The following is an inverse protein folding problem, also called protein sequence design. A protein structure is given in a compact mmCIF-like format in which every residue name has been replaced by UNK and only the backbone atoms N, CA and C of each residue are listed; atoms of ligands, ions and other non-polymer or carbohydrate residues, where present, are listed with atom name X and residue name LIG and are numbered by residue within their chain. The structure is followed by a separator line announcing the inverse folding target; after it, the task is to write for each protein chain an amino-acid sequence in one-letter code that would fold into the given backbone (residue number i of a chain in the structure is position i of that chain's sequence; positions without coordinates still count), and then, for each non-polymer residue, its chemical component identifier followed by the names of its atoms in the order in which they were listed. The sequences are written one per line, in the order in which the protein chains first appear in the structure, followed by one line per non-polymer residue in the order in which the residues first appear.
data_IF_282061011548
#
_entry.id   IF_282061011548
#
_cell.length_a   1.000
_cell.length_b   1.000
_cell.length_c   1.000
_cell.angle_alpha   90.00
_cell.angle_beta   90.00
_cell.angle_gamma   90.00
#
_symmetry.space_group_name_H-M   'P 1'
#
loop_
_entity.id
_entity.type
_entity.pdbx_description
1 polymer ?
#
# COMPACT_ATOMS: atom_id res chain seq x y z
N UNK A 1 -0.98 -13.92 10.11
CA UNK A 1 -1.81 -14.40 10.81
C UNK A 1 -3.40 -13.84 10.52
N UNK A 2 -4.31 -14.15 10.34
CA UNK A 2 -5.12 -13.98 10.42
C UNK A 2 -5.75 -13.92 12.32
N UNK A 3 -6.48 -12.16 12.70
CA UNK A 3 -6.77 -11.91 13.93
C UNK A 3 -8.37 -12.14 13.92
N UNK A 4 -8.80 -12.59 14.61
CA UNK A 4 -10.04 -12.56 14.73
C UNK A 4 -10.70 -11.62 16.61
N UNK A 5 -10.91 -10.31 16.22
CA UNK A 5 -10.92 -9.51 16.87
C UNK A 5 -12.32 -9.94 18.16
N UNK A 6 -12.34 -9.31 19.41
CA UNK A 6 -13.25 -9.29 20.09
C UNK A 6 -14.12 -7.80 20.16
N UNK A 7 -15.08 -7.27 20.81
CA UNK A 7 -15.57 -6.42 20.53
C UNK A 7 -14.89 -5.05 21.39
N UNK A 8 -13.52 -5.58 22.03
CA UNK A 8 -12.51 -4.79 22.61
C UNK A 8 -11.49 -4.51 22.57
N UNK A 9 -11.08 -5.30 21.29
CA UNK A 9 -9.69 -5.18 20.40
C UNK A 9 -8.79 -6.44 20.73
N UNK A 10 -9.28 -7.42 21.75
CA UNK A 10 -8.40 -8.33 21.69
C UNK A 10 -8.63 -9.46 20.95
N UNK A 11 -7.40 -10.41 20.89
CA UNK A 11 -7.38 -11.41 20.06
C UNK A 11 -8.45 -12.31 20.44
N UNK A 12 -9.32 -13.06 20.00
CA UNK A 12 -9.99 -13.95 20.50
C UNK A 12 -9.78 -15.34 19.75
N UNK A 13 -9.31 -15.31 18.12
CA UNK A 13 -8.82 -16.69 17.85
C UNK A 13 -7.23 -16.08 16.99
N UNK A 14 -7.08 -16.84 16.70
CA UNK A 14 -5.71 -16.43 15.79
C UNK A 14 -5.62 -17.78 14.53
N UNK A 15 -5.38 -17.42 13.19
CA UNK A 15 -4.90 -18.73 12.38
C UNK A 15 -3.60 -18.23 11.48
N UNK A 16 -2.70 -18.99 11.29
CA UNK A 16 -1.39 -18.43 10.88
C UNK A 16 -1.77 -19.36 9.05
N UNK A 17 -1.08 -18.30 8.42
CA UNK A 17 -1.05 -19.31 6.87
C UNK A 17 0.53 -19.14 6.39
N UNK A 18 0.88 -19.93 6.15
CA UNK A 18 2.16 -20.13 5.62
C UNK A 18 2.27 -21.89 4.74
N UNK A 19 3.16 -21.95 4.40
CA UNK A 19 3.81 -23.45 3.38
C UNK A 19 3.04 -24.54 4.37
N UNK A 20 3.04 -24.42 5.59
CA UNK A 20 2.53 -25.97 5.93
C UNK A 20 1.53 -25.17 6.84
N UNK A 21 0.96 -24.07 6.96
CA UNK A 21 0.03 -24.04 8.04
C UNK A 21 -1.28 -23.53 7.28
N UNK A 22 -3.04 -23.67 7.54
CA UNK A 22 -3.94 -22.76 7.24
C UNK A 22 -4.02 -23.29 6.31
N UNK A 23 -4.31 -24.01 5.95
CA UNK A 23 -4.93 -24.86 4.39
C UNK A 23 -4.14 -24.31 3.30
N UNK A 24 -3.15 -23.06 2.96
CA UNK A 24 -2.32 -23.03 2.32
C UNK A 24 -1.57 -24.46 1.49
N UNK A 25 -1.46 -24.36 0.62
CA UNK A 25 -0.39 -25.84 0.21
C UNK A 25 0.14 -24.85 -1.33
N UNK A 26 0.46 -24.06 -1.69
CA UNK A 26 1.00 -22.83 -2.70
C UNK A 26 2.75 -23.29 -2.75
N UNK A 27 3.41 -23.52 -3.27
CA UNK A 27 4.91 -23.87 -3.48
C UNK A 27 5.48 -22.26 -3.26
N UNK A 28 5.99 -22.21 -2.17
CA UNK A 28 7.14 -21.18 -1.48
C UNK A 28 8.03 -21.76 -1.11
N UNK A 29 9.34 -20.99 -1.73
CA UNK A 29 10.50 -20.96 -1.42
C UNK A 29 11.27 -20.77 -0.02
N UNK A 30 12.52 -20.51 0.10
CA UNK A 30 13.06 -19.94 1.59
C UNK A 30 13.35 -18.71 0.73
N UNK A 31 12.97 -17.48 1.45
CA UNK A 31 13.21 -16.23 1.09
C UNK A 31 11.97 -15.21 0.32
N UNK A 32 11.23 -15.79 0.14
CA UNK A 32 10.01 -15.54 -0.89
C UNK A 32 9.20 -14.20 0.06
N UNK A 33 9.49 -13.82 0.89
CA UNK A 33 8.88 -13.20 1.53
C UNK A 33 7.41 -12.98 1.63
N UNK A 34 6.70 -14.13 1.83
CA UNK A 34 5.33 -14.14 1.19
C UNK A 34 4.99 -13.95 2.47
N UNK A 35 3.33 -12.62 2.68
CA UNK A 35 3.14 -12.15 3.28
C UNK A 35 3.54 -11.12 3.93
N UNK A 36 4.68 -10.36 2.85
CA UNK A 36 4.96 -8.76 3.15
C UNK A 36 4.64 -8.23 2.76
N UNK A 37 3.65 -8.13 2.03
CA UNK A 37 2.34 -7.17 1.73
C UNK A 37 1.20 -7.38 1.67
N UNK A 38 0.00 -7.06 2.49
CA UNK A 38 -1.64 -7.32 2.24
C UNK A 38 -2.71 -6.66 2.03
N UNK A 39 -3.58 -7.38 1.32
CA UNK A 39 -5.03 -6.45 0.70
C UNK A 39 -5.98 -7.50 1.00
N UNK A 40 -6.98 -7.02 1.71
CA UNK A 40 -8.69 -7.56 2.11
C UNK A 40 -9.08 -6.92 0.59
N UNK A 41 -9.71 -8.55 -0.11
CA UNK A 41 -10.13 -8.47 -1.36
C UNK A 41 -11.46 -8.02 -1.18
N UNK A 42 -12.64 -8.37 -0.53
CA UNK A 42 -13.78 -8.52 0.02
C UNK A 42 -13.84 -10.20 -0.26
N UNK A 43 -15.36 -10.62 -0.72
CA UNK A 43 -15.69 -11.66 -1.01
C UNK A 43 -15.90 -11.62 -2.87
N UNK A 44 -14.64 -12.24 -2.96
CA UNK A 44 -14.40 -12.21 -4.53
C UNK A 44 -14.83 -13.11 -5.30
N UNK A 45 -15.16 -14.28 -4.58
CA UNK A 45 -15.72 -16.00 -5.18
C UNK A 45 -17.23 -15.84 -5.06
N UNK A 46 -17.65 -14.91 -4.12
CA UNK A 46 -19.33 -15.05 -3.82
C UNK A 46 -19.56 -15.85 -2.49
N UNK A 47 -18.41 -16.66 -2.02
CA UNK A 47 -18.61 -17.42 -0.75
C UNK A 47 -19.56 -16.99 0.02
N UNK A 48 -19.39 -15.65 0.90
CA UNK A 48 -19.89 -15.39 1.59
C UNK A 48 -18.56 -14.82 2.72
N UNK A 49 -17.42 -15.31 2.52
CA UNK A 49 -16.30 -15.07 3.26
C UNK A 49 -15.37 -14.09 2.42
N UNK A 50 -14.53 -13.28 3.42
CA UNK A 50 -13.66 -12.32 2.75
C UNK A 50 -11.93 -13.05 2.42
N UNK A 51 -11.99 -12.62 1.50
CA UNK A 51 -10.26 -12.70 0.55
C UNK A 51 -9.32 -11.81 0.03
N UNK A 52 -8.37 -12.34 0.22
CA UNK A 52 -7.20 -11.61 0.82
C UNK A 52 -6.13 -11.56 -0.71
N UNK A 53 -5.68 -10.70 -0.90
CA UNK A 53 -4.17 -11.18 -1.78
C UNK A 53 -2.21 -10.93 -0.95
N UNK A 54 -1.87 -11.67 -1.11
CA UNK A 54 -0.71 -11.45 -0.35
C UNK A 54 0.51 -11.42 -1.34
N UNK A 55 1.28 -10.67 -1.02
CA UNK A 55 2.62 -10.82 -1.92
C UNK A 55 3.91 -11.35 -1.37
N UNK A 56 4.92 -11.68 -2.50
CA UNK A 56 5.80 -12.52 -2.12
C UNK A 56 6.94 -12.04 -3.36
N UNK A 57 7.61 -10.54 -2.75
CA UNK A 57 8.44 -10.24 -3.41
C UNK A 57 9.79 -10.88 -3.93
N UNK A 58 10.35 -11.92 -3.60
CA UNK A 58 11.20 -12.78 -3.80
C UNK A 58 11.17 -13.39 -4.22
N UNK A 59 9.58 -14.18 -4.53
CA UNK A 59 9.35 -15.29 -5.43
C UNK A 59 10.15 -15.25 -6.29
N UNK A 60 11.09 -16.71 -6.67
CA UNK A 60 12.07 -16.90 -7.70
C UNK A 60 11.67 -17.81 -8.65
N UNK A 61 10.48 -18.05 -9.03
CA UNK A 61 9.44 -18.91 -9.75
C UNK A 61 9.59 -17.97 -10.97
N UNK A 62 10.52 -18.94 -11.89
CA UNK A 62 10.14 -18.04 -13.67
C UNK A 62 11.44 -17.23 -13.65
N UNK A 63 12.62 -16.58 -12.68
CA UNK A 63 13.60 -16.23 -12.67
C UNK A 63 13.78 -14.95 -11.29
N UNK A 64 15.07 -14.73 -10.99
CA UNK A 64 15.43 -14.24 -9.71
C UNK A 64 14.80 -13.21 -9.59
N UNK A 65 14.07 -13.05 -7.93
CA UNK A 65 13.74 -11.98 -7.70
C UNK A 65 12.30 -11.04 -8.04
N UNK A 66 11.59 -12.16 -8.83
CA UNK A 66 10.71 -11.16 -9.95
C UNK A 66 9.76 -10.82 -9.32
N UNK A 67 9.19 -12.17 -8.11
CA UNK A 67 7.94 -11.75 -6.99
C UNK A 67 6.83 -12.65 -7.60
N UNK A 68 5.80 -12.49 -7.17
CA UNK A 68 4.53 -13.10 -7.05
C UNK A 68 3.30 -12.18 -6.00
N UNK A 69 2.37 -12.46 -6.70
CA UNK A 69 0.70 -11.96 -5.43
C UNK A 69 0.16 -13.17 -5.48
N UNK A 70 -0.53 -13.47 -4.75
CA UNK A 70 -0.96 -14.38 -4.16
C UNK A 70 -2.57 -14.22 -3.88
N UNK A 71 -3.80 -14.41 -4.36
CA UNK A 71 -5.03 -14.60 -4.23
C UNK A 71 -5.50 -15.70 -3.30
N UNK A 72 -6.16 -15.36 -2.17
CA UNK A 72 -6.38 -16.28 -0.98
C UNK A 72 -7.38 -16.26 -0.86
N UNK A 73 -8.68 -17.78 -1.31
CA UNK A 73 -9.50 -17.72 -1.10
C UNK A 73 -9.91 -18.69 0.29
N UNK A 74 -10.97 -17.20 1.28
CA UNK A 74 -10.63 -17.59 2.75
C UNK A 74 -12.10 -18.79 3.21
N UNK A 75 -12.26 -19.72 4.27
CA UNK A 75 -13.34 -19.12 4.62
C UNK A 75 -13.55 -18.35 6.31
N UNK A 76 -14.49 -18.60 6.98
CA UNK A 76 -15.30 -18.23 8.46
C UNK A 76 -14.22 -18.43 9.11
N UNK A 77 -13.29 -19.28 9.30
CA UNK A 77 -12.26 -19.11 9.96
C UNK A 77 -10.83 -18.81 9.96
N UNK A 78 -10.80 -18.17 8.94
CA UNK A 78 -9.95 -17.76 8.06
C UNK A 78 -8.61 -18.54 7.84
N UNK A 79 -9.22 -19.92 7.07
CA UNK A 79 -8.45 -20.70 6.56
C UNK A 79 -8.93 -20.49 4.81
N UNK A 80 -7.15 -20.92 4.30
CA UNK A 80 -7.47 -21.07 3.05
C UNK A 80 -7.82 -22.25 2.26
N UNK A 81 -8.98 -22.09 1.61
CA UNK A 81 -9.44 -23.13 0.86
C UNK A 81 -8.84 -23.38 -0.45
N UNK A 82 -8.87 -22.32 -1.38
CA UNK A 82 -8.19 -22.08 -2.37
C UNK A 82 -7.43 -20.96 -2.70
N UNK A 83 -6.23 -21.03 -3.58
CA UNK A 83 -5.34 -19.90 -3.81
C UNK A 83 -4.93 -20.03 -5.17
N UNK A 84 -4.72 -18.71 -5.84
CA UNK A 84 -4.33 -18.37 -7.39
C UNK A 84 -3.22 -17.43 -7.03
N UNK A 85 -1.94 -18.39 -7.48
CA UNK A 85 -0.79 -17.39 -7.71
C UNK A 85 -0.81 -16.40 -8.85
N UNK A 86 -0.38 -15.09 -8.98
CA UNK A 86 -0.02 -14.28 -9.92
C UNK A 86 1.30 -13.90 -10.16
N UNK A 87 1.63 -14.19 -11.15
CA UNK A 87 3.16 -14.36 -11.41
C UNK A 87 3.65 -13.67 -12.64
N UNK A 88 4.92 -13.53 -13.36
CA UNK A 88 5.35 -14.66 -14.83
C UNK A 88 4.71 -15.35 -15.30
N UNK A 89 3.83 -15.41 -16.50
CA UNK A 89 3.47 -16.73 -17.08
C UNK A 89 2.06 -17.34 -16.42
N UNK A 90 2.13 -17.22 -15.17
CA UNK A 90 1.02 -17.52 -14.06
C UNK A 90 0.10 -16.72 -13.69
N UNK A 91 -1.20 -17.44 -13.61
CA UNK A 91 -2.52 -16.96 -13.18
C UNK A 91 -3.08 -16.08 -14.04
N UNK A 92 -2.80 -16.27 -15.34
CA UNK A 92 -3.02 -15.89 -16.62
C UNK A 92 -2.42 -13.88 -16.74
N UNK A 93 -1.50 -13.94 -15.84
CA UNK A 93 -0.77 -12.75 -15.92
C UNK A 93 0.44 -12.97 -16.92
N UNK A 94 0.93 -12.25 -18.19
CA UNK A 94 1.15 -12.25 -19.19
C UNK A 94 2.37 -11.05 -19.08
N UNK A 95 2.44 -10.15 -18.12
CA UNK A 95 3.12 -9.13 -17.97
C UNK A 95 4.83 -9.16 -18.16
N UNK A 96 5.80 -8.25 -18.55
CA UNK A 96 7.06 -9.03 -18.56
C UNK A 96 7.75 -8.38 -17.26
N UNK A 97 8.03 -9.47 -16.44
CA UNK A 97 8.86 -9.04 -15.09
C UNK A 97 10.23 -9.27 -15.59
N UNK A 98 10.98 -8.59 -15.10
CA UNK A 98 12.75 -9.22 -15.17
C UNK A 98 13.12 -9.59 -13.89
N UNK A 99 14.67 -10.24 -13.83
CA UNK A 99 14.90 -10.25 -12.64
C UNK A 99 15.29 -9.50 -11.86
N UNK A 100 14.60 -9.14 -10.60
CA UNK A 100 14.52 -7.88 -9.42
C UNK A 100 13.64 -7.30 -9.21
N UNK A 101 12.19 -7.45 -10.35
CA UNK A 101 11.43 -6.24 -10.15
C UNK A 101 10.44 -6.21 -8.61
N UNK A 102 10.82 -7.50 -8.61
CA UNK A 102 9.81 -7.98 -6.58
C UNK A 102 8.56 -7.04 -6.36
N UNK A 103 8.20 -7.75 -7.95
CA UNK A 103 6.11 -7.86 -8.02
C UNK A 103 5.72 -8.02 -7.39
N UNK A 104 4.87 -7.69 -6.33
CA UNK A 104 4.13 -7.93 -5.19
C UNK A 104 4.65 -7.53 -3.94
N UNK A 105 5.40 -6.20 -3.53
CA UNK A 105 6.08 -5.63 -2.80
C UNK A 105 5.10 -4.86 -2.11
N UNK A 106 3.95 -4.27 -3.02
CA UNK A 106 2.94 -3.64 -2.68
C UNK A 106 1.70 -4.74 -3.10
N UNK A 107 0.52 -4.54 -2.68
CA UNK A 107 -0.52 -4.75 -3.00
C UNK A 107 -1.76 -3.62 -2.54
N UNK A 108 -2.88 -3.55 -3.13
CA UNK A 108 -4.24 -3.34 -2.72
C UNK A 108 -5.53 -3.34 -3.61
N UNK A 109 -6.06 -3.64 -2.81
CA UNK A 109 -7.84 -3.41 -2.98
C UNK A 109 -7.94 -1.90 -3.76
N UNK A 110 -8.33 -1.66 -5.31
CA UNK A 110 -8.87 -0.60 -6.03
C UNK A 110 -10.41 -0.63 -6.22
N UNK A 111 -10.92 -1.45 -6.29
CA UNK A 111 -12.43 -0.85 -6.65
C UNK A 111 -12.62 -1.82 -8.27
N UNK A 112 -13.88 -1.66 -8.50
CA UNK A 112 -14.23 -2.41 -10.03
C UNK A 112 -13.93 -0.89 -10.50
N UNK A 113 -12.81 -1.66 -11.31
CA UNK A 113 -12.36 -0.43 -12.50
C UNK A 113 -12.89 -0.64 -13.82
N UNK A 114 -12.78 -1.53 -14.32
CA UNK A 114 -13.76 -1.87 -15.81
C UNK A 114 -15.12 -2.13 -15.52
N UNK A 115 -15.72 -1.75 -14.80
CA UNK A 115 -17.43 -2.06 -14.33
C UNK A 115 -18.00 -3.31 -14.51
N UNK A 116 -16.85 -4.28 -14.21
CA UNK A 116 -17.86 -6.13 -14.60
C UNK A 116 -18.37 -6.49 -13.22
N UNK A 117 -18.38 -5.80 -12.47
CA UNK A 117 -18.70 -6.27 -10.93
C UNK A 117 -18.09 -7.40 -10.13
N UNK A 118 -16.65 -7.03 -10.79
CA UNK A 118 -15.35 -8.17 -9.44
C UNK A 118 -14.40 -6.75 -9.13
N UNK A 119 -14.01 -7.51 -7.99
CA UNK A 119 -12.95 -6.03 -7.89
C UNK A 119 -11.38 -6.62 -8.59
N UNK A 120 -10.72 -4.82 -9.22
CA UNK A 120 -9.82 -5.47 -8.95
C UNK A 120 -8.74 -4.78 -8.11
N UNK A 121 -7.68 -5.06 -8.58
CA UNK A 121 -5.80 -5.14 -7.66
C UNK A 121 -4.95 -4.38 -8.34
N UNK A 122 -4.61 -3.15 -7.99
CA UNK A 122 -2.73 -2.88 -7.85
C UNK A 122 -1.77 -3.66 -7.17
N UNK A 123 -0.35 -4.11 -7.82
CA UNK A 123 0.52 -4.23 -7.27
C UNK A 123 1.72 -3.91 -7.78
N UNK A 124 2.55 -3.37 -6.66
CA UNK A 124 3.89 -2.39 -7.09
C UNK A 124 4.96 -3.50 -7.69
N UNK A 125 5.98 -3.40 -8.25
CA UNK A 125 7.39 -3.69 -8.44
C UNK A 125 8.19 -3.01 -8.54
N UNK A 126 8.51 -2.16 -7.60
CA UNK A 126 9.59 -0.97 -6.97
C UNK A 126 10.87 -1.23 -7.51
N UNK A 127 11.14 -1.92 -8.19
CA UNK A 127 12.59 -2.38 -8.51
C UNK A 127 12.80 -2.18 -9.51
N UNK A 128 11.71 -2.15 -10.75
CA UNK A 128 11.72 -2.41 -12.46
C UNK A 128 13.01 -1.89 -12.96
N UNK A 129 13.59 -2.80 -13.73
CA UNK A 129 14.57 -1.80 -14.54
C UNK A 129 15.50 -3.51 -15.44
N UNK A 130 15.01 -4.18 -15.14
CA UNK A 130 15.96 -5.62 -16.04
C UNK A 130 17.40 -5.43 -15.06
N UNK A 131 17.64 -4.32 -14.86
CA UNK A 131 18.94 -4.42 -13.71
C UNK A 131 18.97 -3.85 -12.41
N UNK A 132 17.84 -3.60 -12.01
CA UNK A 132 17.66 -2.86 -10.67
C UNK A 132 18.04 -1.65 -10.34
N UNK A 133 17.65 -0.49 -11.32
CA UNK A 133 18.23 0.78 -11.26
C UNK A 133 17.06 1.77 -12.12
N UNK A 134 15.26 1.15 -12.55
CA UNK A 134 14.20 1.81 -13.35
C UNK A 134 13.70 2.44 -12.21
N UNK A 135 12.80 2.96 -12.52
CA UNK A 135 11.87 3.89 -11.66
C UNK A 135 11.09 3.49 -10.63
N UNK A 136 10.77 2.42 -11.46
CA UNK A 136 9.58 1.35 -10.68
C UNK A 136 8.61 1.07 -11.40
N UNK A 137 7.51 0.13 -11.30
CA UNK A 137 6.44 0.03 -11.94
C UNK A 137 4.96 -0.30 -10.75
N UNK A 138 3.69 0.05 -11.32
CA UNK A 138 2.46 -0.79 -10.93
C UNK A 138 1.97 -1.56 -12.05
N UNK A 139 0.81 -2.44 -11.57
CA UNK A 139 0.05 -3.21 -12.38
C UNK A 139 -0.83 -3.12 -11.92
N UNK A 140 -1.99 -2.36 -12.66
CA UNK A 140 -3.54 -3.00 -12.39
C UNK A 140 -3.78 -4.12 -12.50
N UNK A 141 -4.54 -5.11 -12.54
CA UNK A 141 -4.91 -6.80 -12.74
C UNK A 141 -6.84 -6.70 -12.82
N UNK A 142 -6.61 -6.85 -13.93
CA UNK A 142 -8.44 -7.21 -13.76
C UNK A 142 -8.86 -8.76 -13.52
N UNK A 143 -9.07 -8.76 -12.18
CA UNK A 143 -9.44 -10.51 -11.51
C UNK A 143 -10.82 -10.81 -12.49
N UNK A 144 -10.89 -11.94 -12.28
CA UNK A 144 -12.08 -12.59 -12.12
C UNK A 144 -12.39 -13.63 -11.05
N UNK A 145 -14.15 -14.33 -10.83
CA UNK A 145 -14.30 -14.64 -9.77
C UNK A 145 -13.19 -15.85 -8.95
N UNK A 146 -11.99 -16.64 -9.84
CA UNK A 146 -11.28 -17.34 -9.58
C UNK A 146 -10.01 -16.71 -9.11
N UNK A 147 -9.59 -15.60 -9.01
CA UNK A 147 -8.27 -14.79 -8.39
C UNK A 147 -7.51 -14.71 -10.02
N UNK A 148 -7.68 -15.21 -11.03
CA UNK A 148 -7.27 -14.98 -12.09
C UNK A 148 -7.05 -13.50 -12.99
N UNK A 149 -5.87 -13.11 -13.40
CA UNK A 149 -5.52 -12.17 -14.34
C UNK A 149 -6.92 -11.92 -15.72
N UNK A 150 -7.55 -11.67 -15.95
CA UNK A 150 -7.98 -11.39 -17.28
C UNK A 150 -7.65 -10.44 -18.51
N UNK A 151 -7.37 -9.67 -17.71
CA UNK A 151 -6.32 -8.14 -18.11
C UNK A 151 -5.46 -7.77 -17.16
N UNK A 152 -4.59 -7.04 -18.01
CA UNK A 152 -3.56 -5.90 -17.07
C UNK A 152 -3.06 -4.47 -18.32
N UNK A 153 -3.20 -4.00 -16.61
CA UNK A 153 -1.95 -2.53 -17.42
C UNK A 153 -1.00 -2.18 -16.47
N UNK A 154 0.20 -1.80 -17.12
CA UNK A 154 1.52 -1.56 -16.92
C UNK A 154 1.16 0.21 -16.48
N UNK A 155 1.59 0.54 -15.54
CA UNK A 155 2.29 1.97 -15.16
C UNK A 155 3.47 2.12 -14.67
N UNK A 156 4.28 2.95 -15.67
CA UNK A 156 5.46 3.76 -15.29
C UNK A 156 5.81 4.50 -15.92
N UNK A 157 7.04 5.36 -15.82
CA UNK A 157 7.62 6.30 -16.30
C UNK A 157 7.41 6.40 -18.43
N UNK A 158 6.65 6.93 -18.85
CA UNK A 158 6.48 6.83 -20.04
C UNK A 158 5.31 6.13 -20.88
N UNK A 159 4.27 4.92 -19.63
CA UNK A 159 3.96 3.77 -20.16
C UNK A 159 2.78 3.56 -19.41
N UNK A 160 1.74 3.04 -20.01
CA UNK A 160 0.18 3.20 -18.89
C UNK A 160 -0.84 4.87 -18.95
N UNK A 161 -0.09 5.38 -19.83
CA UNK A 161 -1.09 6.47 -19.86
C UNK A 161 -0.08 8.10 -19.25
N UNK A 162 0.97 7.17 -17.98
CA UNK A 162 1.50 8.24 -17.07
C UNK A 162 2.75 8.87 -17.51
N UNK A 163 3.11 10.28 -17.47
CA UNK A 163 3.62 10.93 -17.57
C UNK A 163 4.61 11.72 -17.02
N UNK A 164 4.20 11.57 -15.80
CA UNK A 164 5.19 11.91 -14.37
C UNK A 164 6.85 11.94 -14.60
N UNK A 165 7.18 12.37 -14.12
CA UNK A 165 8.92 12.39 -14.14
C UNK A 165 9.18 11.93 -13.20
N UNK A 166 9.61 10.52 -13.13
CA UNK A 166 10.89 9.61 -12.21
C UNK A 166 11.83 9.54 -12.45
N UNK A 167 12.49 9.38 -11.86
CA UNK A 167 13.93 9.69 -11.75
C UNK A 167 14.53 7.73 -11.78
N UNK A 168 15.31 7.48 -11.87
CA UNK A 168 16.25 6.04 -12.26
C UNK A 168 16.31 5.87 -10.54
N UNK A 169 15.60 4.47 -9.84
CA UNK A 169 15.50 4.03 -8.75
C UNK A 169 14.94 4.74 -7.22
N UNK A 170 13.72 5.91 -8.10
CA UNK A 170 12.46 6.18 -7.38
C UNK A 170 11.89 5.51 -6.16
N UNK A 171 11.64 4.15 -7.01
CA UNK A 171 10.90 3.03 -5.96
C UNK A 171 9.11 3.04 -5.96
N UNK A 172 8.64 3.80 -7.52
CA UNK A 172 7.66 4.23 -7.94
C UNK A 172 6.65 2.63 -7.80
N UNK A 173 5.67 2.65 -6.89
CA UNK A 173 4.77 1.62 -6.43
C UNK A 173 5.30 0.88 -5.34
N UNK A 174 6.32 1.43 -4.46
CA UNK A 174 7.06 0.83 -3.12
C UNK A 174 5.89 0.57 -2.15
N UNK A 175 4.93 1.78 -2.48
CA UNK A 175 3.15 1.36 -1.64
C UNK A 175 2.29 1.94 -2.76
N UNK A 176 0.84 1.23 -2.79
CA UNK A 176 0.11 1.21 -3.15
C UNK A 176 -1.04 1.52 -2.60
N UNK A 177 -1.90 2.44 -3.00
CA UNK A 177 -3.93 2.31 -1.93
C UNK A 177 -4.56 2.73 -3.03
N UNK A 178 -6.16 2.11 -2.87
CA UNK A 178 -6.96 2.59 -3.61
C UNK A 178 -7.61 3.92 -2.81
N UNK A 179 -7.81 4.67 -3.35
CA UNK A 179 -8.36 6.26 -3.01
C UNK A 179 -9.70 6.28 -3.42
N UNK A 180 -10.29 5.30 -3.83
CA UNK A 180 -11.69 5.59 -4.65
C UNK A 180 -11.71 6.76 -5.57
N UNK A 181 -13.17 6.94 -5.64
CA UNK A 181 -13.28 7.57 -6.83
C UNK A 181 -13.98 9.36 -6.41
N UNK A 182 -12.42 10.04 -6.62
CA UNK A 182 -11.99 11.20 -5.93
C UNK A 182 -12.58 12.55 -7.24
N UNK A 183 -12.36 11.78 -8.62
CA UNK A 183 -12.61 13.17 -9.54
C UNK A 183 -14.51 12.99 -10.00
N UNK A 184 -14.95 12.04 -8.88
CA UNK A 184 -16.24 11.98 -9.41
C UNK A 184 -16.67 11.29 -10.36
N UNK A 185 -15.80 10.76 -11.55
CA UNK A 185 -16.17 10.02 -12.98
C UNK A 185 -17.02 8.59 -12.53
N UNK A 186 -16.95 8.22 -11.44
CA UNK A 186 -17.72 7.24 -11.36
C UNK A 186 -16.64 5.53 -11.56
N UNK A 187 -15.80 5.96 -11.54
CA UNK A 187 -14.39 4.74 -11.45
C UNK A 187 -13.11 5.02 -10.37
N UNK A 188 -12.55 4.27 -9.68
CA UNK A 188 -11.54 4.41 -8.48
C UNK A 188 -10.09 4.63 -9.03
N UNK A 189 -9.73 5.68 -8.25
CA UNK A 189 -8.14 6.18 -8.50
C UNK A 189 -7.37 5.76 -7.30
N UNK A 190 -6.46 5.66 -7.69
CA UNK A 190 -4.81 5.27 -6.95
C UNK A 190 -4.13 6.62 -6.72
N UNK A 191 -3.57 6.10 -5.64
CA UNK A 191 -2.43 6.48 -4.82
C UNK A 191 -1.07 5.50 -4.62
N UNK A 192 -0.02 6.23 -5.72
CA UNK A 192 1.11 5.12 -5.60
C UNK A 192 2.40 6.39 -4.86
N UNK A 193 3.24 5.47 -4.31
CA UNK A 193 4.56 6.21 -3.23
C UNK A 193 5.64 5.70 -4.30
N UNK A 194 6.56 6.95 -4.42
CA UNK A 194 7.69 7.09 -4.55
C UNK A 194 9.22 7.11 -3.64
N UNK A 195 9.09 6.32 -2.82
CA UNK A 195 9.98 7.16 -1.51
C UNK A 195 11.36 7.39 -2.06
N UNK A 196 11.92 6.56 -2.84
CA UNK A 196 13.32 7.26 -3.40
C UNK A 196 13.35 7.84 -4.05
N UNK A 197 12.24 8.51 -5.03
CA UNK A 197 12.74 9.67 -5.66
C UNK A 197 13.40 11.10 -5.01
N UNK A 198 14.38 11.50 -5.87
CA UNK A 198 15.53 12.57 -5.37
C UNK A 198 14.82 14.11 -6.05
N UNK A 199 13.88 13.79 -6.56
CA UNK A 199 12.98 15.19 -7.24
C UNK A 199 13.65 16.73 -7.28
N UNK A 200 13.78 17.28 -5.74
CA UNK A 200 14.16 18.16 -5.48
C UNK A 200 15.64 17.50 -4.21
N UNK A 201 16.13 16.49 -4.31
CA UNK A 201 16.61 16.38 -3.22
C UNK A 201 17.46 14.75 -3.13
N UNK A 202 17.59 14.16 -1.97
CA UNK A 202 17.80 12.49 -2.32
C UNK A 202 16.85 11.83 -1.16
N UNK A 203 16.10 11.26 -1.94
CA UNK A 203 15.32 10.35 -0.91
C UNK A 203 14.60 10.96 -0.11
N UNK A 204 13.39 12.37 -0.46
CA UNK A 204 12.61 12.98 0.42
C UNK A 204 11.30 12.43 0.14
N UNK A 205 11.34 11.87 -0.78
CA UNK A 205 10.13 10.85 -1.63
C UNK A 205 8.86 11.85 -1.52
N UNK A 206 8.13 11.00 -2.72
CA UNK A 206 6.57 11.50 -3.31
C UNK A 206 5.53 10.57 -3.33
N UNK A 207 4.33 11.41 -3.63
CA UNK A 207 3.27 10.23 -4.30
C UNK A 207 2.88 11.03 -4.69
N UNK A 208 1.95 9.89 -5.80
CA UNK A 208 1.23 10.37 -7.07
C UNK A 208 -0.14 9.63 -7.09
N UNK A 209 -1.30 11.17 -6.69
CA UNK A 209 -2.90 10.25 -7.31
C UNK A 209 -2.86 10.09 -8.69
N UNK A 210 -2.98 8.73 -9.33
CA UNK A 210 -3.23 9.03 -10.64
C UNK A 210 -5.09 8.76 -10.92
N UNK A 211 -5.79 9.10 -11.74
CA UNK A 211 -7.18 8.84 -12.40
C UNK A 211 -7.00 7.75 -13.46
N UNK A 212 -7.81 6.59 -13.16
CA UNK A 212 -7.81 6.22 -14.31
C UNK A 212 -9.00 5.51 -15.23
N UNK A 213 -8.79 5.33 -16.39
CA UNK A 213 -10.22 4.98 -16.87
C UNK A 213 -10.29 3.25 -17.06
N UNK A 214 -11.35 2.95 -17.60
CA UNK A 214 -12.05 1.48 -17.82
C UNK A 214 -10.42 0.68 -17.66
N UNK A 215 -9.88 0.97 -18.50
CA UNK A 215 -8.76 -0.09 -19.35
C UNK A 215 -7.22 0.02 -18.07
N UNK A 216 -7.66 0.75 -16.87
CA UNK A 216 -6.50 0.98 -15.88
C UNK A 216 -5.27 1.66 -16.22
N UNK A 217 -5.60 2.50 -17.81
CA UNK A 217 -4.20 3.75 -17.82
C UNK A 217 -4.65 4.85 -17.20
N UNK A 218 -3.63 5.68 -16.89
CA UNK A 218 -3.80 7.09 -16.40
C UNK A 218 -4.29 8.10 -17.31
N UNK A 219 -5.49 9.04 -16.82
CA UNK A 219 -5.90 9.84 -17.84
C UNK A 219 -5.64 11.41 -17.50
N UNK A 220 -5.15 11.18 -16.37
CA UNK A 220 -4.39 12.71 -15.62
C UNK A 220 -3.85 12.11 -14.01
N UNK A 221 -2.76 12.79 -13.74
CA UNK A 221 -2.01 12.46 -12.11
C UNK A 221 -2.03 13.74 -11.70
N UNK A 222 -1.45 13.67 -10.24
CA UNK A 222 -1.35 14.59 -9.64
C UNK A 222 -0.15 14.42 -8.37
N UNK A 223 0.98 15.11 -8.40
CA UNK A 223 2.29 14.68 -7.57
C UNK A 223 2.31 15.68 -6.65
N UNK A 224 2.73 14.58 -5.55
CA UNK A 224 2.32 15.48 -3.86
C UNK A 224 3.49 15.71 -3.48
N UNK A 225 4.86 16.28 -3.19
CA UNK A 225 6.06 16.40 -2.94
C UNK A 225 6.17 17.67 -2.23
N UNK A 226 6.92 18.09 -1.34
CA UNK A 226 7.68 19.29 -1.09
C UNK A 226 7.55 20.39 -1.83
N UNK A 227 6.46 21.38 -1.30
CA UNK A 227 6.23 22.73 -2.80
C UNK A 227 5.95 21.89 -3.70
N UNK A 228 5.24 21.08 -4.27
CA UNK A 228 4.11 20.51 -4.97
C UNK A 228 2.70 19.61 -4.43
N UNK A 229 1.59 20.06 -5.43
CA UNK A 229 0.56 19.10 -5.56
C UNK A 229 -0.66 19.87 -4.04
N UNK A 230 0.00 21.00 -4.10
CA UNK A 230 -0.93 21.41 -2.89
C UNK A 230 0.16 21.26 -1.25
N UNK A 231 0.64 20.52 -1.39
CA UNK A 231 1.31 20.06 0.05
C UNK A 231 2.43 21.20 0.30
N UNK A 232 2.68 21.68 1.25
CA UNK A 232 3.85 22.39 1.60
C UNK A 232 4.33 22.10 3.19
N UNK A 233 4.61 20.74 3.42
CA UNK A 233 4.50 20.04 4.48
C UNK A 233 6.31 20.00 3.94
N UNK A 234 7.15 20.34 5.35
CA UNK A 234 9.00 20.02 5.62
C UNK A 234 9.17 18.47 5.54
N UNK A 235 10.04 18.47 3.97
CA UNK A 235 10.31 17.02 3.69
C UNK A 235 11.91 17.54 3.86
N UNK A 236 12.18 16.74 4.16
CA UNK A 236 14.40 16.97 4.36
C UNK A 236 14.63 15.00 3.71
N UNK A 237 15.58 15.61 2.93
CA UNK A 237 16.75 14.17 2.53
C UNK A 237 16.61 12.92 3.07
N UNK A 238 16.16 11.91 2.83
CA UNK A 238 16.34 11.12 3.34
C UNK A 238 14.40 10.75 4.15
N UNK A 239 13.86 11.02 4.49
CA UNK A 239 12.36 11.19 4.98
C UNK A 239 11.56 9.82 4.45
N UNK A 240 12.03 9.61 3.16
CA UNK A 240 11.11 8.64 2.67
C UNK A 240 9.88 8.71 1.83
N UNK A 241 8.89 10.07 2.25
CA UNK A 241 7.59 10.69 2.04
C UNK A 241 7.35 9.53 0.67
N UNK A 242 6.01 9.05 1.21
CA UNK A 242 5.37 7.85 0.13
C UNK A 242 5.76 6.40 0.63
N UNK A 243 6.64 6.01 1.45
CA UNK A 243 7.12 4.33 1.83
C UNK A 243 5.89 3.48 2.40
N UNK A 244 4.84 3.99 2.75
CA UNK A 244 3.20 3.72 3.12
C UNK A 244 2.29 4.36 3.03
N UNK A 245 1.00 3.72 2.08
CA UNK A 245 0.06 4.23 1.77
C UNK A 245 -1.25 3.74 2.52
N UNK A 246 -2.19 4.39 2.91
CA UNK A 246 -3.51 3.84 3.16
C UNK A 246 -4.92 4.56 3.03
N UNK A 247 -5.75 4.65 1.93
CA UNK A 247 -6.41 5.03 1.76
C UNK A 247 -7.94 5.26 3.09
N UNK A 248 -7.89 6.44 3.55
CA UNK A 248 -8.68 6.10 4.49
C UNK A 248 -10.22 7.12 4.26
N UNK A 249 -11.49 5.70 4.22
CA UNK A 249 -12.52 6.44 3.65
C UNK A 249 -13.25 6.86 4.75
N UNK A 250 -13.64 8.21 4.61
CA UNK A 250 -14.67 9.07 5.30
C UNK A 250 -13.99 9.91 6.49
N UNK A 251 -13.22 10.82 6.71
CA UNK A 251 -12.97 11.49 7.69
C UNK A 251 -13.87 12.27 7.99
N UNK A 252 -14.68 12.55 9.07
CA UNK A 252 -15.39 13.91 9.64
C UNK A 252 -16.34 14.24 8.58
N UNK A 253 -17.26 13.28 8.38
CA UNK A 253 -18.17 13.13 7.82
C UNK A 253 -17.80 13.97 6.43
N UNK A 254 -17.13 14.50 6.13
CA UNK A 254 -16.33 15.08 4.44
C UNK A 254 -16.95 13.25 3.99
N UNK A 255 -16.72 14.31 2.72
CA UNK A 255 -17.05 13.10 1.46
C UNK A 255 -15.71 12.69 0.88
N UNK A 256 -14.70 13.00 1.01
CA UNK A 256 -13.40 13.26 0.99
C UNK A 256 -12.53 12.09 1.37
N UNK A 257 -12.09 11.07 0.44
CA UNK A 257 -11.30 10.14 1.09
C UNK A 257 -9.91 10.51 1.38
N UNK A 258 -9.79 10.31 2.80
CA UNK A 258 -8.66 10.64 3.28
C UNK A 258 -6.94 9.72 2.88
N UNK A 259 -5.47 10.01 2.68
CA UNK A 259 -4.72 9.27 1.96
C UNK A 259 -4.03 9.31 3.93
N UNK A 260 -3.53 8.15 4.58
CA UNK A 260 -2.25 8.71 5.08
C UNK A 260 -1.25 7.81 4.92
N UNK A 261 -0.33 8.55 4.76
CA UNK A 261 1.56 8.84 4.17
C UNK A 261 2.46 8.39 5.27
N UNK A 262 3.15 7.19 5.00
CA UNK A 262 4.26 7.13 5.77
C UNK A 262 5.57 7.76 5.59
N UNK A 263 6.62 8.93 6.53
CA UNK A 263 7.42 8.85 5.91
C UNK A 263 8.79 8.21 7.13
N UNK A 264 9.11 7.13 7.66
CA UNK A 264 9.66 6.79 8.22
C UNK A 264 11.34 7.23 8.41
N UNK A 265 12.05 7.88 7.35
CA UNK A 265 12.91 8.44 7.60
C UNK A 265 13.05 9.61 8.23
N UNK A 266 11.78 10.94 8.42
CA UNK A 266 11.72 11.78 9.00
C UNK A 266 12.15 12.14 10.21
N UNK A 267 12.88 13.19 10.00
CA UNK A 267 13.79 13.13 11.74
C UNK A 267 13.81 14.22 12.23
N UNK A 268 12.61 15.49 12.66
CA UNK A 268 11.84 16.44 13.10
C UNK A 268 12.20 16.08 14.06
N UNK A 269 11.69 14.62 14.79
CA UNK A 269 11.44 14.33 16.29
C UNK A 269 12.63 13.43 16.78
N UNK A 270 13.68 13.54 16.27
CA UNK A 270 14.68 12.46 16.46
C UNK A 270 15.47 11.81 14.91
N UNK A 271 16.64 11.10 15.15
CA UNK A 271 17.32 11.04 13.88
C UNK A 271 16.20 9.37 13.29
N UNK A 272 15.81 9.51 11.97
CA UNK A 272 14.80 8.62 11.64
C UNK A 272 13.64 8.18 12.32
N UNK A 273 13.12 9.10 13.42
CA UNK A 273 12.06 9.07 14.59
C UNK A 273 10.95 8.19 13.84
N UNK A 274 10.51 9.28 12.28
CA UNK A 274 9.49 8.82 11.69
C UNK A 274 8.44 9.72 11.81
N UNK A 275 7.51 9.46 10.55
CA UNK A 275 5.99 10.58 10.62
C UNK A 275 4.91 10.09 9.67
N UNK A 276 4.23 10.17 9.75
CA UNK A 276 3.15 9.76 9.61
C UNK A 276 2.42 11.28 8.97
N UNK A 277 1.54 11.01 7.82
CA UNK A 277 1.28 12.48 7.21
C UNK A 277 -0.27 11.94 6.72
N UNK A 278 -1.10 12.91 7.23
CA UNK A 278 -2.69 12.37 7.10
C UNK A 278 -3.13 13.97 5.79
N UNK A 279 -3.27 13.27 4.63
CA UNK A 279 -3.53 14.05 3.60
C UNK A 279 -4.86 13.89 2.83
N UNK A 280 -5.57 15.15 3.00
CA UNK A 280 -6.97 15.38 1.96
C UNK A 280 -6.91 15.28 1.10
N UNK A 281 -6.95 14.69 -0.25
CA UNK A 281 -6.73 15.13 -1.61
C UNK A 281 -7.98 16.04 -1.93
N UNK A 282 -8.14 16.83 -3.02
CA UNK A 282 -9.35 17.34 -3.60
C UNK A 282 -9.79 16.54 -4.94
N UNK A 283 -10.66 17.04 -5.72
CA UNK A 283 -11.24 16.17 -6.28
C UNK A 283 -9.98 16.41 -8.06
N UNK A 284 -9.27 17.27 -8.13
CA UNK A 284 -7.85 17.37 -8.94
C UNK A 284 -6.60 16.47 -8.37
N UNK A 285 -6.82 15.50 -7.31
CA UNK A 285 -5.49 15.01 -6.92
C UNK A 285 -4.48 15.46 -5.62
N UNK A 286 -4.94 17.06 -5.95
CA UNK A 286 -4.38 18.04 -4.84
C UNK A 286 -4.34 17.56 -3.20
N UNK A 287 -3.58 18.07 -2.52
CA UNK A 287 -3.42 17.93 -1.30
C UNK A 287 -4.36 19.12 -0.89
N UNK A 288 -5.36 19.54 -0.61
CA UNK A 288 -6.06 20.47 -0.23
C UNK A 288 -6.05 20.65 1.10
N UNK A 289 -5.79 20.00 2.62
CA UNK A 289 -5.51 19.67 3.88
C UNK A 289 -4.59 18.70 3.97
N UNK A 290 -3.83 19.18 5.03
CA UNK A 290 -2.95 17.84 5.43
C UNK A 290 -2.43 18.16 7.24
N UNK A 291 -2.04 16.79 7.52
CA UNK A 291 -1.95 16.95 9.32
C UNK A 291 -0.42 16.40 9.16
N UNK A 292 0.33 16.16 9.69
CA UNK A 292 1.66 15.34 10.34
C UNK A 292 1.42 15.01 11.63
N UNK A 293 1.38 13.67 11.73
CA UNK A 293 1.65 13.13 13.09
C UNK A 293 3.33 12.81 13.31
N UNK A 294 3.51 13.50 14.13
CA UNK A 294 5.33 12.91 15.11
C UNK A 294 5.42 13.23 16.32
N UNK A 295 6.01 12.66 16.78
CA UNK A 295 6.47 13.36 18.32
C UNK A 295 5.89 14.80 18.65
N UNK A 296 6.20 15.87 17.90
CA UNK A 296 6.44 17.02 17.95
C UNK A 296 4.85 17.95 17.00
N UNK A 297 4.04 16.98 16.67
CA UNK A 297 3.24 17.42 16.06
C UNK A 297 1.49 16.23 15.72
N UNK A 298 0.99 16.78 15.34
CA UNK A 298 -0.73 16.28 15.34
C UNK A 298 -1.36 15.97 16.79
N UNK A 299 -0.58 16.69 17.70
CA UNK A 299 -1.29 15.80 18.81
C UNK A 299 -0.89 14.48 19.57
N UNK A 300 -0.19 13.54 18.82
CA UNK A 300 0.68 12.56 19.24
C UNK A 300 1.61 13.03 20.16
N UNK A 301 1.40 12.58 21.17
CA UNK A 301 2.07 12.36 22.36
C UNK A 301 2.80 10.89 22.99
N UNK A 302 2.81 10.26 21.75
CA UNK A 302 3.93 8.71 22.49
C UNK A 302 5.64 9.29 21.95
N UNK A 303 5.93 8.55 22.85
CA UNK A 303 7.64 8.58 22.86
C UNK A 303 8.31 7.89 21.46
N UNK A 304 9.13 8.75 20.92
CA UNK A 304 9.63 8.13 19.58
C UNK A 304 10.95 7.91 19.56
N UNK A 305 12.17 6.95 19.59
CA UNK A 305 13.26 7.39 19.90
C UNK A 305 14.16 7.23 18.40
N UNK A 306 14.81 7.67 18.51
CA UNK A 306 15.91 7.71 17.42
C UNK A 306 16.04 6.50 16.14
N UNK A 307 15.59 5.85 15.10
CA UNK A 307 15.75 5.01 14.38
C UNK A 307 14.37 4.12 14.62
N UNK A 308 13.39 4.43 15.13
CA UNK A 308 12.31 4.30 14.99
C UNK A 308 11.28 3.50 14.20
N UNK A 309 11.58 4.14 13.25
CA UNK A 309 11.03 4.37 11.74
C UNK A 309 9.31 4.41 11.68
N UNK A 310 8.82 4.74 12.90
CA UNK A 310 7.42 5.61 12.61
C UNK A 310 6.68 5.66 11.55
N UNK A 311 5.77 5.03 10.57
CA UNK A 311 5.28 5.22 9.67
C UNK A 311 5.55 3.96 8.04
N UNK A 312 6.82 3.46 9.03
CA UNK A 312 7.15 2.12 7.81
C UNK A 312 6.30 1.54 7.29
N UNK A 313 4.96 1.27 8.20
CA UNK A 313 3.15 1.08 7.66
C UNK A 313 2.30 1.49 8.41
N UNK A 314 1.52 1.91 7.43
CA UNK A 314 0.07 2.45 8.16
C UNK A 314 -0.68 1.66 7.04
N UNK A 315 -1.89 1.35 8.11
CA UNK A 315 -3.03 1.33 7.68
C UNK A 315 -4.54 1.73 8.70
N UNK A 316 -5.73 1.94 7.86
CA UNK A 316 -6.79 2.32 8.31
C UNK A 316 -7.27 1.12 8.89
N UNK A 317 -7.63 1.45 10.78
CA UNK A 317 -8.57 0.09 10.90
C UNK A 317 -9.82 0.55 11.65
N UNK A 318 -10.43 1.09 10.66
CA UNK A 318 -11.72 1.61 11.25
C UNK A 318 -11.79 2.89 12.69
N UNK A 319 -13.61 2.90 12.76
CA UNK A 319 -13.66 3.57 13.89
C UNK A 319 -13.69 3.12 15.15
N UNK A 320 -12.51 2.63 15.96
CA UNK A 320 -12.77 1.86 17.18
C UNK A 320 -13.15 2.60 18.39
N UNK A 321 -13.06 3.78 18.44
CA UNK A 321 -14.05 4.30 19.56
C UNK A 321 -15.30 5.03 19.56
N UNK A 322 -15.49 5.02 18.19
CA UNK A 322 -17.22 5.30 17.53
C UNK A 322 -17.28 6.67 17.98
N UNK A 323 -16.16 7.57 17.07
CA UNK A 323 -16.07 8.77 17.54
C UNK A 323 -16.60 9.58 16.00
N UNK A 324 -16.40 8.84 14.82
CA UNK A 324 -16.73 9.01 13.53
C UNK A 324 -15.94 9.41 12.70
N UNK A 325 -14.75 9.18 13.43
CA UNK A 325 -13.65 9.49 12.31
C UNK A 325 -12.68 7.66 12.48
N UNK A 326 -12.13 7.68 11.08
CA UNK A 326 -11.50 6.01 11.02
C UNK A 326 -9.82 6.16 11.60
N UNK A 327 -9.70 5.33 12.66
CA UNK A 327 -8.63 5.33 13.53
C UNK A 327 -7.23 4.45 12.27
N UNK A 328 -6.36 4.74 12.98
CA UNK A 328 -4.92 3.87 12.16
C UNK A 328 -4.32 3.21 12.75
N UNK A 329 -3.71 2.36 12.29
CA UNK A 329 -2.58 1.31 12.73
C UNK A 329 -1.31 1.96 12.38
N UNK A 330 -0.16 2.39 13.03
CA UNK A 330 1.27 2.62 12.19
C UNK A 330 1.84 1.47 13.13
N UNK A 331 3.05 0.95 11.84
CA UNK A 331 4.15 0.60 12.49
C UNK A 331 5.44 1.26 12.38
N UNK A 332 5.94 0.92 14.03
CA UNK A 332 7.63 1.40 14.15
C UNK A 332 8.52 0.29 14.36
N UNK A 333 9.17 -0.22 13.38
CA UNK A 333 9.98 -1.41 13.29
C UNK A 333 11.37 -1.53 13.93
N UNK A 334 11.35 0.00 14.03
CA UNK A 334 12.78 0.27 14.86
C UNK A 334 12.50 0.88 16.85
N UNK A 335 11.55 0.70 17.12
CA UNK A 335 10.94 0.59 18.40
C UNK A 335 11.85 0.10 19.42
N UNK A 336 12.53 0.53 20.37
CA UNK A 336 13.45 -0.26 20.77
C UNK A 336 13.32 -0.31 22.68
N UNK A 337 12.55 0.40 22.89
CA UNK A 337 11.10 0.50 24.57
C UNK A 337 11.56 -1.06 25.14
N UNK A 338 11.06 -2.55 24.57
CA UNK A 338 10.94 -3.47 24.68
C UNK A 338 12.54 -4.28 25.02
N UNK A 339 13.37 -3.61 24.34
CA UNK A 339 14.61 -3.93 24.12
C UNK A 339 15.19 -4.09 22.46
N UNK A 340 16.25 -4.03 22.19
CA UNK A 340 17.17 -3.58 20.57
C UNK A 340 15.87 -4.10 19.69
N UNK A 341 15.35 -3.15 19.08
CA UNK A 341 14.65 -2.97 17.74
C UNK A 341 13.54 -4.20 17.54
N UNK A 342 12.68 -4.10 18.53
CA UNK A 342 11.68 -4.95 18.69
C UNK A 342 10.74 -4.80 17.77
N UNK A 343 10.41 -3.43 17.73
CA UNK A 343 9.47 -2.80 17.35
C UNK A 343 8.12 -2.74 18.22
N UNK A 344 7.23 -1.63 17.16
CA UNK A 344 5.88 -1.14 17.80
C UNK A 344 4.76 -1.50 16.98
N UNK A 345 3.72 -1.14 17.03
CA UNK A 345 2.58 -0.92 16.68
C UNK A 345 1.82 0.65 17.23
N UNK A 346 1.84 1.83 16.91
CA UNK A 346 0.87 2.37 17.41
C UNK A 346 -0.69 2.61 17.18
N UNK A 347 -1.40 2.85 18.12
CA UNK A 347 -3.09 2.77 17.55
C UNK A 347 -3.38 4.36 17.68
N UNK A 348 -3.38 5.23 16.64
CA UNK A 348 -3.87 6.13 16.66
C UNK A 348 -5.73 6.79 16.75
N UNK A 349 -5.93 7.11 17.78
CA UNK A 349 -7.50 7.32 17.67
C UNK A 349 -7.71 8.99 17.15
N UNK A 350 -7.90 8.64 16.12
CA UNK A 350 -8.29 10.55 15.26
C UNK A 350 -9.18 10.83 15.89
N UNK A 351 -9.28 11.85 15.36
CA UNK A 351 -10.52 13.01 15.68
C UNK A 351 -10.86 13.79 15.12
N UNK A 352 -12.20 14.34 14.22
CA UNK A 352 -12.43 15.70 13.65
C UNK A 352 -12.83 17.04 14.57
N UNK A 353 -11.42 17.87 14.65
CA UNK A 353 -11.77 18.90 14.80
C UNK A 353 -12.25 20.27 13.94
#
# INVERSE_FOLDING_TARGET
WILFMDDNGRVDQEQKISADSGGFDGDLDNGDLFGSALAGIGDLNGDGALDLVAGAPNDDTGGSERGAAWVLFLNDQGRVRDQQRIAKDSGGFDGNLDDGDRFGSAVAEIGDVDGDGIRDIAVGAPADAGNGTGPGEVWILFLNAEGRVRDQQRITKGAGGFDGNLDDGARFGAAVAGVGDLNGDGRPDLAIGAPADAGIGTGRGEVWIVFLDAGGRVLDQQRITDGAGGFDGDLDNGDQFGSALAGIASFGGRRSTGLAVGAPGDDDGGENSGAVWVLFPGVDGRADTWQKLSPDAGGFDGDLDDGDHFGAAVTGIGDLDRNGAVDLAVGAPGDDDGGNDKGAIWVLFMRDD
#
